data_IF_210219407745
#
_entry.id   IF_210219407745
#
_cell.length_a   1.000
_cell.length_b   1.000
_cell.length_c   1.000
_cell.angle_alpha   90.00
_cell.angle_beta   90.00
_cell.angle_gamma   90.00
#
_symmetry.space_group_name_H-M   'P 1'
#
loop_
_entity.id
_entity.type
_entity.pdbx_description
1 polymer ?
#
# COMPACT_ATOMS: atom_id res chain seq x y z
N UNK A 1 10.20 4.96 -4.36
CA UNK A 1 9.58 4.27 -4.85
C UNK A 1 9.37 4.63 -5.98
N UNK A 2 8.72 4.08 -7.19
CA UNK A 2 7.76 4.90 -8.31
C UNK A 2 6.45 4.77 -8.02
N UNK A 3 5.30 5.64 -8.43
CA UNK A 3 4.41 5.42 -8.58
C UNK A 3 3.84 5.58 -10.10
N UNK A 4 2.70 4.79 -10.13
CA UNK A 4 1.67 5.61 -11.67
C UNK A 4 0.36 4.96 -11.37
N UNK A 5 -0.37 5.83 -12.17
CA UNK A 5 -1.68 5.59 -12.30
C UNK A 5 -1.72 4.44 -13.57
N UNK A 6 -2.71 3.72 -13.41
CA UNK A 6 -3.44 3.14 -14.10
C UNK A 6 -4.86 1.88 -14.36
N UNK A 7 -5.62 2.73 -15.08
CA UNK A 7 -6.96 2.23 -14.89
C UNK A 7 -7.83 2.46 -13.57
N UNK A 8 -7.96 3.64 -12.98
CA UNK A 8 -7.95 3.96 -11.68
C UNK A 8 -7.01 3.43 -10.22
N UNK A 9 -6.36 2.77 -10.66
CA UNK A 9 -5.34 2.29 -9.76
C UNK A 9 -3.96 2.17 -9.67
N UNK A 10 -3.62 2.99 -8.45
CA UNK A 10 -2.26 3.31 -7.84
C UNK A 10 -1.50 2.29 -8.23
N UNK A 11 -0.43 1.81 -8.92
CA UNK A 11 0.77 1.15 -8.91
C UNK A 11 1.97 1.75 -8.59
N UNK A 12 2.55 0.88 -7.55
CA UNK A 12 4.25 1.67 -6.99
C UNK A 12 4.93 0.13 -7.49
N UNK A 13 6.03 0.60 -7.79
CA UNK A 13 6.96 -0.03 -8.06
C UNK A 13 8.18 -0.31 -6.69
N UNK A 14 8.22 -1.32 -6.34
CA UNK A 14 9.16 -1.46 -5.04
C UNK A 14 10.08 -2.52 -5.83
N UNK A 15 11.57 -2.21 -6.52
CA UNK A 15 12.58 -2.99 -6.64
C UNK A 15 11.81 -3.65 -7.83
N UNK A 16 11.79 -4.94 -7.76
CA UNK A 16 11.27 -5.59 -8.44
C UNK A 16 9.70 -6.06 -8.46
N UNK A 17 9.62 -6.17 -7.49
CA UNK A 17 7.91 -6.32 -6.88
C UNK A 17 7.10 -4.79 -7.61
N UNK A 18 5.86 -5.26 -7.94
CA UNK A 18 5.41 -3.93 -8.28
C UNK A 18 3.86 -4.33 -7.37
N UNK A 19 3.06 -3.19 -6.65
CA UNK A 19 1.61 -3.51 -6.20
C UNK A 19 0.88 -2.24 -6.71
N UNK A 20 -0.27 -3.43 -6.88
CA UNK A 20 -1.69 -2.44 -7.59
C UNK A 20 -2.33 -2.39 -6.06
N UNK A 21 -2.95 -0.47 -5.98
CA UNK A 21 -3.61 -0.79 -5.13
C UNK A 21 -4.51 -0.21 -5.52
N UNK A 22 -6.07 -0.27 -4.95
CA UNK A 22 -7.29 0.40 -4.53
C UNK A 22 -7.26 1.74 -4.43
N UNK A 23 -7.61 2.28 -4.40
CA UNK A 23 -7.64 4.51 -3.61
C UNK A 23 -9.19 3.93 -3.23
N UNK A 24 -9.49 4.21 -1.90
CA UNK A 24 -10.97 4.70 -1.37
C UNK A 24 -10.57 5.86 -0.38
N UNK A 25 -11.32 6.25 -0.52
CA UNK A 25 -10.94 7.84 0.31
C UNK A 25 -12.78 7.74 1.46
N UNK A 26 -12.73 7.24 2.78
CA UNK A 26 -13.87 7.11 4.14
C UNK A 26 -13.26 8.22 5.16
N UNK A 27 -14.60 9.05 5.08
CA UNK A 27 -14.21 9.64 6.64
C UNK A 27 -13.25 10.40 7.28
N UNK A 28 -12.30 10.94 6.02
CA UNK A 28 -11.43 11.90 5.83
C UNK A 28 -9.90 11.17 5.60
N UNK A 29 -9.91 10.11 5.84
CA UNK A 29 -9.05 9.08 5.48
C UNK A 29 -8.47 8.20 4.28
N UNK A 30 -7.69 7.99 3.57
CA UNK A 30 -7.40 7.42 2.45
C UNK A 30 -6.60 6.16 2.70
N UNK A 31 -7.43 5.31 2.32
CA UNK A 31 -7.58 3.67 2.62
C UNK A 31 -6.87 3.17 1.32
N UNK A 32 -5.94 2.14 1.28
CA UNK A 32 -4.99 1.56 -0.01
C UNK A 32 -4.99 0.26 0.38
N UNK A 33 -6.08 -0.64 -0.65
CA UNK A 33 -6.31 -1.75 -0.84
C UNK A 33 -5.42 -2.38 -1.79
N UNK A 34 -4.64 -3.84 -1.39
CA UNK A 34 -3.89 -4.13 -2.44
C UNK A 34 -4.44 -4.91 -3.40
N UNK A 35 -4.93 -4.93 -4.20
CA UNK A 35 -5.24 -5.75 -5.29
C UNK A 35 -4.89 -6.83 -5.99
N UNK A 36 -3.55 -6.36 -6.28
CA UNK A 36 -2.83 -7.01 -7.09
C UNK A 36 -1.39 -7.23 -6.91
N UNK A 37 -0.55 -7.86 -6.80
CA UNK A 37 0.88 -7.89 -6.85
C UNK A 37 2.10 -8.49 -7.99
N UNK A 38 2.86 -8.12 -8.67
CA UNK A 38 3.60 -8.51 -9.92
C UNK A 38 5.38 -8.71 -9.25
N UNK A 39 5.50 -9.82 -10.14
CA UNK A 39 7.36 -9.32 -9.98
C UNK A 39 7.82 -9.47 -10.85
N UNK A 40 8.91 -8.72 -11.31
CA UNK A 40 9.45 -8.13 -12.52
C UNK A 40 8.56 -7.70 -13.65
N UNK A 41 7.50 -7.17 -13.26
CA UNK A 41 6.23 -6.69 -13.87
C UNK A 41 5.30 -7.42 -14.33
N UNK A 42 5.98 -8.82 -15.02
CA UNK A 42 5.34 -10.10 -15.21
C UNK A 42 4.62 -10.98 -14.83
N UNK A 43 5.26 -11.19 -13.72
CA UNK A 43 4.55 -12.31 -13.13
C UNK A 43 3.40 -12.24 -11.94
N UNK A 44 2.63 -12.34 -11.90
CA UNK A 44 1.15 -12.19 -11.27
C UNK A 44 1.54 -13.67 -9.98
N UNK A 45 1.76 -12.71 -8.81
CA UNK A 45 1.68 -13.11 -7.63
C UNK A 45 0.39 -13.55 -7.00
N UNK A 46 0.15 -14.46 -6.10
CA UNK A 46 -1.38 -14.49 -5.72
C UNK A 46 -1.66 -13.42 -4.94
N UNK A 47 -2.39 -12.58 -5.47
CA UNK A 47 -3.24 -11.43 -4.44
C UNK A 47 -3.56 -11.82 -3.37
N UNK A 48 -4.19 -12.77 -2.80
CA UNK A 48 -4.61 -13.77 -1.23
C UNK A 48 -2.80 -13.72 -0.57
N UNK A 49 -2.07 -13.55 -1.35
CA UNK A 49 -0.61 -13.12 -0.29
C UNK A 49 -0.30 -11.89 -0.05
N UNK A 50 -0.77 -10.79 -0.34
CA UNK A 50 -0.57 -9.40 -0.33
C UNK A 50 -1.77 -8.93 0.19
N UNK A 51 -3.34 -9.86 0.62
CA UNK A 51 -4.44 -9.13 1.18
C UNK A 51 -4.54 -8.48 2.42
N UNK A 52 -3.23 -8.85 2.82
CA UNK A 52 -3.28 -8.24 4.35
C UNK A 52 -2.40 -7.03 4.57
N UNK A 53 -1.85 -7.00 3.19
CA UNK A 53 -1.22 -4.97 3.15
C UNK A 53 -2.40 -4.48 2.43
N UNK A 54 -2.15 -3.52 3.91
CA UNK A 54 -2.85 -2.19 3.65
C UNK A 54 -2.30 -0.86 4.12
N UNK A 55 -2.55 -0.10 3.63
CA UNK A 55 -2.26 1.65 3.96
C UNK A 55 -3.20 1.95 3.97
N UNK A 56 -3.60 3.11 5.71
CA UNK A 56 -3.95 4.32 6.02
C UNK A 56 -3.30 5.37 6.00
N UNK A 57 -4.08 6.65 5.20
CA UNK A 57 -3.39 7.46 5.50
C UNK A 57 -4.63 8.14 6.11
N UNK A 58 -4.43 8.97 7.15
CA UNK A 58 -5.40 10.17 7.61
C UNK A 58 -4.33 11.76 8.15
N UNK A 59 -5.14 12.52 7.89
CA UNK A 59 -5.16 13.96 8.83
C UNK A 59 -5.66 13.63 10.01
N UNK A 60 -4.51 13.63 11.08
CA UNK A 60 -4.97 14.08 12.45
C UNK A 60 -4.55 14.92 13.02
N UNK A 61 -4.91 15.78 13.69
CA UNK A 61 -4.76 17.77 14.47
C UNK A 61 -3.65 17.74 13.48
N UNK A 62 -4.06 18.25 12.01
CA UNK A 62 -3.10 18.77 11.29
C UNK A 62 -1.75 17.96 11.16
N UNK A 63 -1.80 16.50 11.46
CA UNK A 63 -0.44 16.21 11.22
C UNK A 63 -1.02 14.77 10.51
N UNK A 64 -0.16 14.77 9.15
CA UNK A 64 -0.35 13.58 8.31
C UNK A 64 0.12 12.43 8.72
N UNK A 65 -0.81 11.60 9.39
CA UNK A 65 -0.83 10.14 9.71
C UNK A 65 -0.72 9.05 8.78
N UNK A 66 0.57 8.27 8.72
CA UNK A 66 0.72 7.01 7.80
C UNK A 66 0.66 5.65 8.74
N UNK A 67 -0.38 5.02 8.18
CA UNK A 67 -0.17 3.41 8.50
C UNK A 67 0.32 2.49 7.76
N UNK A 68 1.13 1.49 7.53
CA UNK A 68 1.67 0.42 6.46
C UNK A 68 1.73 -0.41 7.09
N UNK A 69 0.91 -1.74 6.91
CA UNK A 69 1.21 -3.07 7.50
C UNK A 69 1.07 -3.55 5.97
N UNK A 70 2.08 -5.03 5.81
CA UNK A 70 2.42 -5.63 4.97
C UNK A 70 2.77 -6.82 5.83
N UNK A 71 1.60 -8.06 5.34
CA UNK A 71 1.96 -9.41 5.82
C UNK A 71 1.79 -10.58 4.93
N UNK A 72 2.70 -11.21 4.63
CA UNK A 72 2.76 -12.17 3.46
C UNK A 72 1.83 -13.71 4.71
N UNK A 73 1.24 -14.64 4.36
CA UNK A 73 0.53 -15.73 4.68
C UNK A 73 1.23 -16.65 5.24
N UNK A 74 3.06 -16.71 4.38
CA UNK A 74 3.70 -18.18 4.92
C UNK A 74 4.74 -17.38 5.22
N UNK A 75 5.07 -15.74 5.62
CA UNK A 75 6.15 -15.59 5.96
C UNK A 75 6.07 -15.13 7.20
N UNK A 76 4.83 -14.31 7.50
CA UNK A 76 4.30 -13.58 8.47
C UNK A 76 3.91 -11.93 8.32
N UNK A 77 4.06 -11.22 9.33
CA UNK A 77 4.26 -9.67 9.17
C UNK A 77 5.44 -9.30 8.75
N UNK A 78 5.61 -9.10 7.47
CA UNK A 78 6.89 -8.43 7.10
C UNK A 78 7.24 -7.21 7.32
N UNK A 79 6.44 -6.32 7.06
CA UNK A 79 6.80 -4.82 7.53
C UNK A 79 5.38 -4.33 8.12
N UNK A 80 5.65 -3.58 9.21
CA UNK A 80 4.96 -2.51 10.02
C UNK A 80 5.10 -1.49 10.30
N UNK A 81 5.00 -0.06 9.76
CA UNK A 81 5.38 1.02 10.16
C UNK A 81 4.24 2.02 10.60
N UNK A 82 4.38 2.56 11.46
CA UNK A 82 3.45 4.20 11.34
C UNK A 82 3.83 5.12 11.51
N UNK A 83 3.62 6.37 10.96
CA UNK A 83 4.59 7.64 11.28
C UNK A 83 3.53 8.72 10.86
N UNK A 84 4.21 9.42 11.22
CA UNK A 84 3.71 11.43 10.91
C UNK A 84 4.37 11.87 10.40
N UNK A 85 4.10 12.47 9.34
CA UNK A 85 4.61 13.68 8.46
C UNK A 85 5.20 14.92 9.08
N UNK A 86 5.82 15.22 10.17
CA UNK A 86 6.35 16.32 10.13
C UNK A 86 6.75 17.14 8.99
N UNK A 87 5.75 18.83 9.38
CA UNK A 87 6.33 19.99 7.82
C UNK A 87 7.89 20.31 8.41
N UNK A 88 8.96 19.80 8.12
CA UNK A 88 10.24 20.75 8.33
C UNK A 88 9.82 22.05 7.22
#
# INVERSE_FOLDING_TARGET
SRYREWNGRLVERLGLVEFVFSLGAHDGEILWATTGVRLFGVIPLPSSWFARVRCREREHNGRYEFLVEAALPLIGPLIRYEGWLARE
#
